data_IF_559304918828
#
_entry.id   IF_559304918828
#
_cell.length_a   1.000
_cell.length_b   1.000
_cell.length_c   1.000
_cell.angle_alpha   90.00
_cell.angle_beta   90.00
_cell.angle_gamma   90.00
#
_symmetry.space_group_name_H-M   'P 1'
#
loop_
_entity.id
_entity.type
_entity.pdbx_description
1 polymer ?
#
# COMPACT_ATOMS: atom_id res chain seq x y z
N UNK A 1 -11.18 23.58 3.54
CA UNK A 1 -11.07 21.88 3.67
C UNK A 1 -10.52 21.45 5.26
N UNK A 2 -11.11 22.56 5.93
CA UNK A 2 -10.23 22.18 7.21
C UNK A 2 -11.18 20.73 7.89
N UNK A 3 -12.36 19.80 7.44
CA UNK A 3 -12.72 18.87 8.23
C UNK A 3 -12.37 17.48 7.73
N UNK A 4 -11.51 17.09 6.82
CA UNK A 4 -11.13 16.45 5.87
C UNK A 4 -9.73 16.20 5.41
N UNK A 5 -8.60 14.60 5.30
CA UNK A 5 -7.84 14.71 4.68
C UNK A 5 -7.86 13.75 3.52
N UNK A 6 -7.87 14.02 2.25
CA UNK A 6 -7.59 13.61 0.73
C UNK A 6 -6.61 12.52 0.90
N UNK A 7 -6.54 11.18 0.48
CA UNK A 7 -5.37 10.39 0.25
C UNK A 7 -6.07 9.86 -1.25
N UNK A 8 -4.64 9.63 -1.73
CA UNK A 8 -5.09 8.41 -2.80
C UNK A 8 -3.65 7.68 -3.23
N UNK A 9 -3.55 6.50 -4.08
CA UNK A 9 -2.49 6.31 -4.69
C UNK A 9 -1.47 6.66 -6.32
N UNK A 10 -0.66 6.31 -6.14
CA UNK A 10 -0.09 6.11 -7.47
C UNK A 10 1.22 4.73 -7.91
N UNK A 11 1.37 5.10 -9.17
CA UNK A 11 2.16 3.91 -9.30
C UNK A 11 1.27 2.67 -10.66
N UNK A 12 -0.34 2.45 -10.00
CA UNK A 12 -0.99 2.38 -11.01
C UNK A 12 -1.92 2.93 -12.14
N UNK A 13 -1.37 3.20 -13.13
CA UNK A 13 -1.83 3.89 -13.91
C UNK A 13 -3.23 3.39 -14.75
N UNK A 14 -4.80 4.10 -14.70
CA UNK A 14 -5.61 3.53 -14.97
C UNK A 14 -6.02 4.02 -16.36
N UNK A 15 -6.61 3.18 -16.94
CA UNK A 15 -6.65 3.69 -18.96
C UNK A 15 -7.81 3.05 -19.17
N UNK A 16 -9.04 2.58 -20.25
CA UNK A 16 -9.82 2.35 -20.54
C UNK A 16 -9.57 0.93 -20.68
N UNK A 17 -10.31 0.00 -20.30
CA UNK A 17 -9.88 -1.66 -20.54
C UNK A 17 -11.59 -2.38 -21.21
N UNK A 18 -11.45 -3.43 -21.13
CA UNK A 18 -12.65 -4.26 -21.52
C UNK A 18 -13.72 -4.65 -19.87
N UNK A 19 -14.86 -4.50 -20.52
CA UNK A 19 -15.57 -4.99 -19.36
C UNK A 19 -15.36 -6.88 -19.04
N UNK A 20 -15.27 -6.81 -17.79
CA UNK A 20 -14.93 -7.98 -17.32
C UNK A 20 -15.57 -8.41 -15.63
N UNK A 21 -16.00 -9.68 -15.89
CA UNK A 21 -16.73 -10.28 -14.65
C UNK A 21 -16.03 -10.36 -13.36
N UNK A 22 -14.84 -10.40 -13.51
CA UNK A 22 -14.39 -10.28 -11.86
C UNK A 22 -12.63 -9.67 -12.92
N UNK A 23 -12.32 -9.20 -11.53
CA UNK A 23 -10.54 -8.61 -11.82
C UNK A 23 -10.11 -8.01 -10.38
N UNK A 24 -9.11 -8.23 -9.80
CA UNK A 24 -8.34 -7.98 -9.06
C UNK A 24 -9.35 -8.73 -7.34
N UNK A 25 -9.96 -9.64 -7.08
CA UNK A 25 -11.13 -9.88 -6.48
C UNK A 25 -12.21 -8.68 -6.25
N UNK A 26 -12.90 -8.20 -7.22
CA UNK A 26 -13.72 -7.46 -7.46
C UNK A 26 -14.53 -7.77 -8.46
N UNK A 27 -15.88 -7.83 -8.16
CA UNK A 27 -17.29 -8.70 -9.59
C UNK A 27 -17.47 -7.31 -9.76
N UNK A 28 -17.86 -7.43 -11.38
CA UNK A 28 -18.27 -6.35 -12.36
C UNK A 28 -17.31 -5.38 -12.28
N UNK A 29 -15.68 -5.25 -11.94
CA UNK A 29 -15.81 -4.13 -11.49
C UNK A 29 -15.94 -2.82 -13.20
N UNK A 30 -15.08 -1.84 -12.53
CA UNK A 30 -14.93 -0.60 -13.83
C UNK A 30 -13.90 -1.08 -15.24
N UNK A 31 -14.86 -0.67 -16.32
CA UNK A 31 -13.91 -1.47 -17.05
C UNK A 31 -12.36 -0.47 -17.13
N UNK A 32 -11.40 -0.73 -16.54
CA UNK A 32 -10.61 -0.15 -16.50
C UNK A 32 -9.14 -1.27 -16.89
N UNK A 33 -8.09 -0.87 -17.79
CA UNK A 33 -6.67 -1.56 -17.50
C UNK A 33 -5.58 -0.84 -16.74
N UNK A 34 -5.09 -1.57 -16.11
CA UNK A 34 -3.93 -1.27 -14.73
C UNK A 34 -2.62 -1.49 -15.95
N UNK A 35 -1.85 -0.05 -15.76
CA UNK A 35 -0.26 -0.79 -16.26
C UNK A 35 0.08 -0.30 -14.99
N UNK A 36 1.54 -0.73 -14.65
CA UNK A 36 2.11 -0.09 -13.30
C UNK A 36 3.19 0.49 -14.29
N UNK A 37 3.45 1.90 -13.21
CA UNK A 37 4.55 2.70 -13.71
C UNK A 37 4.66 3.69 -13.01
N UNK A 38 5.71 3.66 -11.98
CA UNK A 38 6.43 4.19 -11.01
C UNK A 38 7.67 5.17 -11.14
N UNK A 39 7.51 5.32 -12.57
CA UNK A 39 8.84 6.73 -12.82
C UNK A 39 7.56 8.06 -12.73
N UNK A 40 8.90 9.25 -12.50
CA UNK A 40 8.25 10.67 -12.78
C UNK A 40 6.93 10.72 -13.44
N UNK A 41 6.91 10.41 -14.52
CA UNK A 41 5.70 10.57 -16.01
C UNK A 41 4.42 9.32 -15.30
N UNK A 42 4.29 8.59 -14.89
CA UNK A 42 3.77 7.50 -14.64
C UNK A 42 2.79 7.74 -12.92
N UNK A 43 3.57 8.69 -12.59
CA UNK A 43 3.23 9.02 -10.85
C UNK A 43 2.61 10.63 -10.87
N UNK A 44 2.66 11.26 -12.06
CA UNK A 44 2.21 12.14 -12.64
C UNK A 44 0.94 12.12 -13.01
N UNK A 45 0.58 11.16 -14.32
CA UNK A 45 -0.25 10.59 -14.89
C UNK A 45 -1.29 10.19 -14.03
N UNK A 46 -1.05 9.15 -12.88
CA UNK A 46 -2.01 8.48 -12.14
C UNK A 46 -2.30 9.77 -11.09
N UNK A 47 -1.81 10.68 -10.51
CA UNK A 47 -2.35 11.38 -9.33
C UNK A 47 -3.43 12.16 -10.81
N UNK A 48 -3.11 13.01 -11.90
CA UNK A 48 -4.07 13.49 -12.16
C UNK A 48 -5.36 12.94 -12.79
N UNK A 49 -5.35 11.77 -13.24
CA UNK A 49 -6.09 10.84 -12.58
C UNK A 49 -6.96 10.52 -11.81
N UNK A 50 -6.52 10.44 -10.81
CA UNK A 50 -6.89 10.54 -9.55
C UNK A 50 -7.67 11.63 -9.21
N UNK A 51 -7.29 13.17 -9.27
CA UNK A 51 -7.81 14.09 -8.96
C UNK A 51 -9.01 14.21 -9.88
N UNK A 52 -8.71 13.97 -11.64
CA UNK A 52 -10.17 14.06 -12.22
C UNK A 52 -11.46 12.99 -11.40
N UNK A 53 -11.23 12.12 -11.36
CA UNK A 53 -11.85 10.74 -10.72
C UNK A 53 -12.38 11.50 -9.33
N UNK A 54 -11.73 11.95 -8.41
CA UNK A 54 -12.72 12.76 -7.27
C UNK A 54 -12.86 13.93 -7.08
N UNK A 55 -12.45 15.02 -8.47
CA UNK A 55 -13.88 16.03 -8.35
C UNK A 55 -12.80 17.26 -7.65
N UNK A 56 -11.15 17.11 -7.85
CA UNK A 56 -9.90 17.46 -6.54
C UNK A 56 -8.95 18.25 -7.37
N UNK A 57 -8.66 19.69 -7.02
CA UNK A 57 -7.24 20.11 -8.08
C UNK A 57 -6.32 19.80 -6.69
N UNK A 58 -6.50 19.53 -4.94
CA UNK A 58 -5.08 19.09 -4.32
C UNK A 58 -5.83 18.03 -3.36
N UNK A 59 -4.85 16.99 -3.72
CA UNK A 59 -4.67 15.59 -2.67
C UNK A 59 -3.30 16.12 -1.31
N UNK A 60 -3.71 15.69 -0.31
CA UNK A 60 -3.35 16.00 1.17
C UNK A 60 -2.48 14.61 1.36
N UNK A 61 -2.35 13.45 0.58
CA UNK A 61 -1.37 12.40 0.86
C UNK A 61 -1.55 11.36 -0.79
N UNK A 62 -0.36 11.20 -0.60
CA UNK A 62 0.08 10.49 -1.80
C UNK A 62 0.36 9.24 -1.47
N UNK A 63 0.08 7.87 -1.56
CA UNK A 63 0.90 6.46 -1.33
C UNK A 63 1.43 6.25 -2.97
N UNK A 64 2.76 5.49 -3.00
CA UNK A 64 3.23 5.04 -3.87
C UNK A 64 2.55 3.18 -3.72
N UNK A 65 1.77 2.86 -4.62
CA UNK A 65 0.79 1.56 -4.40
C UNK A 65 1.63 0.39 -4.68
N UNK A 66 2.13 -0.48 -3.97
CA UNK A 66 2.39 -2.01 -3.95
C UNK A 66 3.59 -2.16 -4.85
N UNK A 67 4.59 -0.77 -4.42
CA UNK A 67 5.78 -1.30 -5.11
C UNK A 67 6.80 -2.12 -4.47
N UNK A 68 7.29 -3.25 -4.57
CA UNK A 68 7.71 -4.21 -3.76
C UNK A 68 7.65 -5.28 -4.22
N UNK A 69 8.67 -6.41 -4.04
CA UNK A 69 8.59 -7.86 -4.45
C UNK A 69 6.85 -8.72 -3.97
N UNK A 70 5.88 -8.34 -2.93
CA UNK A 70 4.93 -8.95 -2.68
C UNK A 70 4.28 -8.85 -4.03
N UNK A 71 3.91 -7.90 -4.92
CA UNK A 71 3.14 -7.44 -5.93
C UNK A 71 3.79 -7.72 -7.58
N UNK A 72 5.12 -7.65 -7.41
CA UNK A 72 5.85 -7.82 -8.68
C UNK A 72 7.14 -8.96 -8.53
N UNK A 73 6.81 -9.58 -7.67
CA UNK A 73 7.93 -10.91 -7.93
C UNK A 73 9.55 -10.36 -8.44
N UNK A 74 10.10 -11.17 -9.20
CA UNK A 74 10.96 -10.98 -9.40
C UNK A 74 11.19 -9.23 -10.66
N UNK A 75 10.36 -8.89 -10.96
CA UNK A 75 10.23 -7.91 -11.95
C UNK A 75 10.12 -6.71 -10.82
N UNK A 76 10.17 -6.94 -10.03
CA UNK A 76 9.92 -5.61 -8.93
C UNK A 76 11.63 -4.60 -9.17
N UNK A 77 12.35 -5.04 -9.66
CA UNK A 77 13.77 -4.59 -9.55
C UNK A 77 13.56 -3.12 -10.60
N UNK A 78 13.05 -3.75 -11.62
CA UNK A 78 12.98 -2.77 -12.88
C UNK A 78 11.74 -1.47 -12.42
N UNK A 79 10.37 -2.25 -11.53
CA UNK A 79 10.18 -0.83 -11.09
C UNK A 79 10.67 -0.23 -9.38
N UNK A 80 11.59 -0.60 -8.74
CA UNK A 80 11.93 0.26 -7.83
C UNK A 80 13.29 1.06 -8.54
N UNK A 81 14.00 0.37 -9.84
CA UNK A 81 15.16 1.21 -10.59
C UNK A 81 14.49 2.34 -11.71
N UNK A 82 12.78 2.27 -11.90
CA UNK A 82 12.18 3.60 -12.28
C UNK A 82 11.45 4.46 -11.46
N UNK A 83 11.08 4.37 -10.18
CA UNK A 83 10.81 4.83 -9.16
C UNK A 83 12.39 5.59 -8.70
N UNK A 84 13.57 4.89 -8.74
CA UNK A 84 14.39 5.87 -8.07
C UNK A 84 15.20 6.52 -8.90
N UNK A 85 15.15 6.20 -10.21
CA UNK A 85 15.49 7.20 -11.43
C UNK A 85 14.83 8.40 -11.86
N UNK A 86 13.70 8.30 -11.33
CA UNK A 86 12.75 9.88 -11.26
C UNK A 86 11.34 9.70 -10.75
N UNK A 87 10.66 8.84 -10.06
CA UNK A 87 9.67 8.78 -9.25
C UNK A 87 9.78 9.24 -8.31
N UNK A 88 10.82 9.16 -7.26
CA UNK A 88 10.87 9.57 -5.97
C UNK A 88 11.32 11.00 -6.09
N UNK A 89 12.05 12.02 -7.15
CA UNK A 89 12.27 12.86 -7.49
C UNK A 89 10.85 13.93 -7.65
N UNK A 90 9.88 13.27 -8.66
CA UNK A 90 8.67 14.01 -8.94
C UNK A 90 8.00 13.91 -7.61
N UNK A 91 7.90 13.00 -6.75
CA UNK A 91 6.95 13.28 -5.71
C UNK A 91 7.44 14.30 -4.80
N UNK A 92 8.73 14.45 -4.44
CA UNK A 92 9.47 16.07 -3.51
C UNK A 92 9.07 16.70 -4.18
N UNK A 93 9.08 17.27 -6.03
CA UNK A 93 9.09 18.62 -6.12
C UNK A 93 7.51 18.36 -6.50
N UNK A 94 6.65 17.55 -6.18
CA UNK A 94 4.79 17.96 -6.61
C UNK A 94 4.65 18.29 -5.26
N UNK A 95 5.27 17.78 -3.93
CA UNK A 95 5.13 18.93 -2.33
C UNK A 95 5.64 19.82 -2.42
N UNK A 96 6.95 19.92 -2.98
CA UNK A 96 7.60 21.53 -3.05
C UNK A 96 7.00 22.17 -3.80
N UNK A 97 6.53 21.73 -4.53
CA UNK A 97 5.08 23.19 -5.74
C UNK A 97 3.58 23.30 -4.80
N UNK A 98 3.78 23.00 -3.52
CA UNK A 98 2.30 22.73 -2.90
C UNK A 98 1.07 21.78 -3.95
N UNK A 99 1.48 21.02 -4.77
CA UNK A 99 0.28 20.05 -5.43
C UNK A 99 -0.20 19.11 -4.53
N UNK A 100 0.59 18.90 -3.31
CA UNK A 100 0.35 17.44 -2.57
C UNK A 100 1.05 17.77 -1.34
N UNK A 101 0.68 17.48 -0.13
CA UNK A 101 0.96 18.04 1.01
C UNK A 101 1.83 16.85 1.62
N UNK A 102 2.15 15.85 1.65
CA UNK A 102 2.70 14.52 1.62
C UNK A 102 2.76 13.26 0.82
N UNK A 103 3.76 12.50 1.03
CA UNK A 103 3.78 11.21 0.00
C UNK A 103 4.54 10.19 0.99
N UNK A 104 4.46 8.50 0.73
CA UNK A 104 5.30 7.77 0.87
C UNK A 104 4.57 6.45 -0.20
N UNK A 105 4.73 5.68 1.14
CA UNK A 105 4.40 4.25 0.39
C UNK A 105 3.04 3.29 0.70
N UNK A 106 1.95 2.99 -0.04
CA UNK A 106 0.88 1.98 0.74
C UNK A 106 1.42 0.97 0.22
N UNK A 107 1.78 -0.52 0.92
CA UNK A 107 2.37 -1.54 0.81
C UNK A 107 2.20 -2.81 1.74
N UNK A 108 2.56 -4.05 1.39
CA UNK A 108 2.06 -4.70 2.22
C UNK A 108 3.53 -5.93 2.43
N UNK A 109 4.79 -4.78 2.50
CA UNK A 109 5.84 -5.16 3.06
C UNK A 109 6.68 -4.76 3.38
N UNK A 110 7.66 -4.96 4.45
CA UNK A 110 8.29 -3.89 4.71
C UNK A 110 10.12 -4.27 4.14
N UNK A 111 10.03 -4.70 3.44
CA UNK A 111 12.04 -4.39 2.87
C UNK A 111 11.56 -3.44 1.99
N UNK A 112 10.73 -3.40 1.23
CA UNK A 112 10.63 -1.69 0.20
C UNK A 112 10.61 -0.89 0.72
N UNK A 113 9.74 -0.92 2.08
CA UNK A 113 10.15 0.70 3.07
C UNK A 113 11.17 0.63 3.66
N UNK A 114 12.03 -0.12 4.31
CA UNK A 114 12.85 0.04 4.52
C UNK A 114 14.19 0.53 3.12
N UNK A 115 14.24 0.00 2.01
CA UNK A 115 14.96 0.40 1.26
C UNK A 115 14.96 2.08 0.96
N UNK A 116 13.24 2.32 0.52
CA UNK A 116 12.99 3.89 0.23
C UNK A 116 13.39 4.49 1.58
N UNK A 117 13.57 3.99 2.38
CA UNK A 117 13.68 5.12 3.76
C UNK A 117 15.58 5.31 3.50
N UNK A 118 15.76 4.35 3.22
CA UNK A 118 17.30 4.88 2.89
C UNK A 118 18.27 5.30 1.89
N UNK A 119 16.84 5.61 0.72
CA UNK A 119 17.10 5.89 -0.47
C UNK A 119 16.70 7.67 -0.12
N UNK A 120 15.97 7.81 0.78
CA UNK A 120 15.37 9.41 1.02
C UNK A 120 14.27 9.66 1.76
N UNK A 121 13.77 10.71 2.36
CA UNK A 121 12.67 11.18 3.48
C UNK A 121 11.72 10.74 2.83
N UNK A 122 10.41 9.95 3.37
CA UNK A 122 9.08 9.81 3.13
C UNK A 122 8.56 10.55 4.67
N UNK A 123 7.07 10.85 4.29
CA UNK A 123 6.24 11.57 5.40
C UNK A 123 5.59 10.37 6.35
N UNK A 124 5.03 9.46 5.37
CA UNK A 124 4.04 8.36 5.75
C UNK A 124 4.50 6.89 5.11
N UNK A 125 3.80 6.18 5.79
CA UNK A 125 4.22 4.40 5.13
C UNK A 125 2.55 3.91 5.55
N UNK A 126 1.71 3.98 4.22
CA UNK A 126 0.10 2.81 4.63
C UNK A 126 0.92 1.45 4.88
N UNK A 127 1.19 0.78 5.93
CA UNK A 127 1.57 -0.51 6.13
C UNK A 127 0.00 -1.73 6.18
N UNK A 128 -0.08 -2.64 5.38
CA UNK A 128 -0.91 -3.17 5.32
C UNK A 128 -0.90 -4.82 5.81
N UNK A 129 -1.19 -5.22 6.73
CA UNK A 129 -1.25 -6.79 7.12
C UNK A 129 -0.13 -6.71 8.06
N UNK A 130 0.68 -6.19 8.03
CA UNK A 130 2.14 -6.59 8.97
C UNK A 130 2.83 -6.02 10.17
N UNK A 131 1.95 -5.43 10.73
CA UNK A 131 1.65 -5.36 12.03
C UNK A 131 0.23 -4.92 12.63
N UNK A 132 -0.12 -6.47 12.67
CA UNK A 132 -1.46 -6.78 13.59
C UNK A 132 -1.16 -7.80 14.94
N UNK A 133 -2.42 -8.15 15.33
CA UNK A 133 -2.12 -9.18 16.20
C UNK A 133 -1.57 -10.53 15.90
N UNK A 134 -2.11 -10.72 14.48
CA UNK A 134 -1.45 -12.18 13.75
C UNK A 134 0.17 -12.16 13.45
N UNK A 135 0.13 -11.10 12.60
CA UNK A 135 1.67 -10.58 11.61
C UNK A 135 2.35 -9.71 12.75
N UNK A 136 3.76 -9.47 13.35
CA UNK A 136 4.29 -8.28 14.14
C UNK A 136 5.38 -8.28 13.25
N UNK A 137 5.72 -8.67 11.91
CA UNK A 137 6.75 -8.69 11.02
C UNK A 137 7.83 -6.99 11.17
N UNK A 138 6.89 -6.31 11.21
CA UNK A 138 7.04 -4.27 11.53
C UNK A 138 7.21 -4.29 12.52
N UNK A 139 7.36 -4.94 13.65
CA UNK A 139 7.63 -4.90 14.96
C UNK A 139 8.83 -3.83 15.01
N UNK A 140 9.96 -4.28 14.93
CA UNK A 140 11.17 -4.20 15.16
C UNK A 140 11.88 -3.28 14.31
N UNK A 141 12.40 -3.97 12.96
CA UNK A 141 12.72 -3.19 12.15
C UNK A 141 12.85 -1.68 11.55
N UNK A 142 11.54 -1.73 10.66
CA UNK A 142 10.52 -0.97 10.34
C UNK A 142 9.98 0.20 11.01
N UNK A 143 9.59 -0.26 12.53
CA UNK A 143 8.97 0.94 13.37
C UNK A 143 10.47 1.76 13.84
N UNK A 144 11.52 1.34 13.96
CA UNK A 144 12.63 1.86 14.53
C UNK A 144 12.81 2.87 13.74
N UNK A 145 12.85 2.12 11.87
CA UNK A 145 13.42 2.95 10.87
C UNK A 145 12.58 4.35 10.91
N UNK A 146 11.23 3.97 10.94
CA UNK A 146 10.04 5.24 10.93
C UNK A 146 9.95 5.99 12.16
N UNK A 147 10.51 5.60 13.47
CA UNK A 147 10.97 6.78 14.16
C UNK A 147 12.04 7.75 14.49
N UNK A 148 13.24 6.39 13.59
CA UNK A 148 14.55 7.96 13.70
C UNK A 148 14.14 8.44 12.41
N UNK A 149 13.29 8.34 11.47
CA UNK A 149 13.15 9.32 10.25
C UNK A 149 12.31 10.29 10.33
N UNK A 150 11.23 10.22 11.41
CA UNK A 150 10.02 10.85 11.66
C UNK A 150 8.93 10.36 10.77
N UNK A 151 9.01 9.46 10.57
CA UNK A 151 8.02 9.14 9.49
C UNK A 151 6.53 8.65 9.97
N UNK A 152 5.54 9.02 9.80
CA UNK A 152 3.64 8.47 10.40
C UNK A 152 3.98 6.69 9.62
N UNK A 153 3.16 6.36 10.41
CA UNK A 153 2.95 4.89 10.13
C UNK A 153 1.03 4.80 10.38
N UNK A 154 0.40 4.65 8.62
CA UNK A 154 -0.83 4.04 9.31
C UNK A 154 -0.90 2.64 8.32
N UNK A 155 -1.85 1.84 9.53
CA UNK A 155 -2.15 0.54 9.21
C UNK A 155 -3.12 -0.17 8.36
N UNK A 156 -2.93 -0.47 7.58
CA UNK A 156 -3.91 -1.38 6.94
C UNK A 156 -4.19 -2.71 7.17
N UNK A 157 -5.29 -3.20 6.57
CA UNK A 157 -5.63 -4.98 6.52
C UNK A 157 -5.31 -5.21 7.94
N UNK A 158 -5.84 -4.79 9.12
CA UNK A 158 -5.22 -4.97 10.31
C UNK A 158 -6.30 -6.41 10.76
N UNK A 159 -7.06 -6.63 10.15
CA UNK A 159 -7.59 -7.89 10.38
C UNK A 159 -7.34 -9.39 9.10
N UNK A 160 -5.94 -8.87 8.57
CA UNK A 160 -5.49 -9.98 7.99
C UNK A 160 -6.30 -10.95 7.21
N UNK A 161 -6.91 -9.94 6.20
CA UNK A 161 -7.48 -10.68 4.81
C UNK A 161 -9.34 -10.98 5.71
N UNK A 162 -9.45 -10.74 7.10
CA UNK A 162 -10.48 -10.55 7.51
C UNK A 162 -10.48 -12.01 8.79
N UNK A 163 -9.12 -12.96 8.89
CA UNK A 163 -9.09 -13.67 9.34
C UNK A 163 -9.49 -13.11 11.15
N UNK A 164 -8.75 -12.34 11.16
CA UNK A 164 -8.81 -12.23 12.37
C UNK A 164 -10.23 -11.26 13.19
N UNK A 165 -11.09 -11.40 12.20
CA UNK A 165 -12.59 -10.79 12.52
C UNK A 165 -13.51 -12.06 12.64
N UNK A 166 -13.47 -13.46 11.58
CA UNK A 166 -13.71 -14.20 11.82
C UNK A 166 -13.49 -15.52 12.51
N UNK A 167 -12.28 -15.46 12.82
CA UNK A 167 -11.67 -16.89 13.44
C UNK A 167 -10.91 -17.71 12.22
N UNK A 168 -10.68 -18.82 13.10
CA UNK A 168 -9.89 -20.29 12.26
C UNK A 168 -11.08 -20.90 11.75
N UNK A 169 -12.00 -20.15 10.81
CA UNK A 169 -13.20 -21.01 10.47
C UNK A 169 -12.64 -21.39 8.77
N UNK A 170 -13.51 -22.76 8.72
CA UNK A 170 -13.42 -23.36 7.03
C UNK A 170 -13.24 -21.65 6.06
N UNK A 171 -12.39 -21.95 4.82
CA UNK A 171 -12.35 -20.90 4.01
C UNK A 171 -12.24 -19.55 4.69
N UNK A 172 -11.45 -19.55 5.84
CA UNK A 172 -10.55 -18.24 6.04
C UNK A 172 -9.63 -17.86 5.17
N UNK A 173 -9.45 -16.32 4.69
CA UNK A 173 -8.41 -16.39 4.04
C UNK A 173 -7.01 -15.49 5.16
N UNK A 174 -6.32 -15.33 4.59
CA UNK A 174 -4.85 -14.67 4.60
C UNK A 174 -3.95 -13.95 3.65
N UNK A 175 -3.60 -12.86 3.36
CA UNK A 175 -2.81 -12.04 2.26
C UNK A 175 -3.51 -12.66 1.16
N UNK A 176 -4.68 -12.15 1.13
CA UNK A 176 -5.54 -12.23 0.15
C UNK A 176 -5.94 -14.07 -0.67
N UNK A 177 -5.46 -15.05 0.00
CA UNK A 177 -4.99 -16.45 -0.34
C UNK A 177 -6.12 -17.30 0.97
N UNK A 178 -6.09 -18.84 0.56
CA UNK A 178 -6.54 -19.53 1.41
C UNK A 178 -5.83 -19.34 2.74
N UNK A 179 -6.29 -19.46 4.18
CA UNK A 179 -5.09 -19.64 5.29
C UNK A 179 -4.74 -20.62 5.57
N UNK A 180 -3.42 -21.07 5.81
CA UNK A 180 -2.38 -22.10 5.84
C UNK A 180 -2.48 -22.88 6.84
N UNK A 181 -2.59 -23.94 7.39
CA UNK A 181 -2.99 -24.80 8.63
C UNK A 181 -1.95 -23.79 9.79
N UNK A 182 -0.70 -23.60 9.26
CA UNK A 182 0.06 -22.62 10.44
C UNK A 182 -0.67 -20.95 11.32
N UNK A 183 -1.52 -20.83 10.26
CA UNK A 183 -2.11 -19.46 10.60
C UNK A 183 -3.31 -19.36 10.90
N UNK A 184 -4.23 -20.48 10.60
CA UNK A 184 -5.22 -21.28 11.53
C UNK A 184 -4.88 -21.36 12.33
N UNK A 185 -3.42 -22.72 13.03
CA UNK A 185 -3.20 -22.44 14.84
C UNK A 185 -2.98 -21.71 15.58
N UNK A 186 -1.84 -20.32 14.82
CA UNK A 186 -2.13 -18.96 15.24
C UNK A 186 -3.17 -18.43 15.58
N UNK A 187 -4.23 -18.34 14.91
CA UNK A 187 -5.24 -17.39 15.09
C UNK A 187 -6.05 -18.33 16.12
N UNK A 188 -6.28 -19.66 16.43
CA UNK A 188 -6.71 -20.71 17.57
C UNK A 188 -5.93 -20.00 18.73
N UNK A 189 -4.56 -19.84 18.95
CA UNK A 189 -4.05 -19.70 20.13
C UNK A 189 -4.36 -18.10 20.31
N UNK A 190 -4.84 -16.84 19.57
CA UNK A 190 -4.99 -15.55 19.98
C UNK A 190 -6.05 -15.74 20.52
N UNK A 191 -7.46 -16.46 19.80
CA UNK A 191 -8.95 -16.64 20.26
C UNK A 191 -8.67 -17.45 21.62
N UNK A 192 -7.94 -18.61 22.09
CA UNK A 192 -7.61 -18.99 23.47
C UNK A 192 -6.85 -18.39 24.35
N UNK A 193 -6.14 -17.12 24.23
CA UNK A 193 -6.25 -16.00 24.72
C UNK A 193 -6.45 -14.37 24.93
N UNK A 194 -7.73 -14.90 24.04
CA UNK A 194 -8.65 -13.77 24.24
C UNK A 194 -9.68 -13.46 25.61
N UNK A 195 -9.75 -15.21 25.93
CA UNK A 195 -11.28 -15.73 26.58
C UNK A 195 -10.83 -15.90 27.99
N UNK A 196 -9.44 -15.32 28.26
CA UNK A 196 -9.28 -15.22 29.32
C UNK A 196 -9.10 -14.05 29.89
#
# INVERSE_FOLDING_TARGET
RADYVVSTKVGRVLSSGPELDEADGYIRPLSNKVRYDYSGDGIVEALEGSRKRLGTEYIDIVYVHDLGAFTHGADNIVHMEAFFATGFEQLIRLKEQGKIGAFGLGVNENQVCLDVLEHGALDVILLAGRLTLLDRSAQDALIQACQNAGVSLVLGGVFNSGILATGAVDGATFDYFPASKKVLSDVRRLEQKAEV
#
